data_IF_825408937745
#
_entry.id   IF_825408937745
#
_cell.length_a   1.000
_cell.length_b   1.000
_cell.length_c   1.000
_cell.angle_alpha   90.00
_cell.angle_beta   90.00
_cell.angle_gamma   90.00
#
_symmetry.space_group_name_H-M   'P 1'
#
loop_
_entity.id
_entity.type
_entity.pdbx_description
1 polymer ?
#
# COMPACT_ATOMS: atom_id res chain seq x y z
N UNK A 1 -26.49 -18.87 -1.63
CA UNK A 1 -25.73 -18.72 -2.61
C UNK A 1 -24.79 -17.26 -2.11
N UNK A 2 -23.78 -17.45 -1.90
CA UNK A 2 -22.65 -16.19 -1.55
C UNK A 2 -22.77 -15.16 -2.02
N UNK A 3 -23.28 -13.90 -1.88
CA UNK A 3 -23.13 -12.49 -2.81
C UNK A 3 -21.69 -11.93 -2.79
N UNK A 4 -20.74 -12.43 -3.77
CA UNK A 4 -19.69 -11.91 -3.17
C UNK A 4 -19.46 -10.08 -3.82
N UNK A 5 -18.91 -9.24 -2.72
CA UNK A 5 -19.16 -7.95 -2.81
C UNK A 5 -18.25 -7.41 -3.58
N UNK A 6 -18.13 -7.17 -5.29
CA UNK A 6 -16.90 -6.55 -5.51
C UNK A 6 -16.61 -5.38 -5.23
N UNK A 7 -16.04 -4.70 -4.97
CA UNK A 7 -15.90 -3.21 -4.78
C UNK A 7 -14.78 -2.88 -6.00
N UNK A 8 -15.24 -2.50 -7.16
CA UNK A 8 -14.81 -1.34 -8.37
C UNK A 8 -14.39 0.09 -8.12
N UNK A 9 -14.00 0.93 -8.01
CA UNK A 9 -13.74 2.12 -7.56
C UNK A 9 -13.54 2.74 -8.83
N UNK A 10 -14.51 2.82 -9.89
CA UNK A 10 -14.54 3.66 -10.84
C UNK A 10 -13.69 4.77 -10.69
N UNK A 11 -12.72 5.35 -11.03
CA UNK A 11 -12.23 6.76 -10.92
C UNK A 11 -12.38 7.18 -12.49
N UNK A 12 -14.11 7.51 -12.58
CA UNK A 12 -14.12 8.06 -13.88
C UNK A 12 -15.43 9.08 -13.23
N UNK A 13 -15.00 10.74 -13.78
CA UNK A 13 -16.10 11.05 -13.75
C UNK A 13 -15.93 13.12 -12.75
N UNK A 14 -14.77 13.54 -13.34
CA UNK A 14 -14.85 15.14 -12.74
C UNK A 14 -14.05 15.63 -14.01
N UNK A 15 -14.47 15.61 -15.63
CA UNK A 15 -14.15 16.45 -16.37
C UNK A 15 -14.86 16.79 -17.70
N UNK A 16 -16.53 17.14 -17.20
CA UNK A 16 -17.34 16.57 -18.28
C UNK A 16 -18.23 18.06 -17.36
N UNK A 17 -18.38 18.71 -17.50
CA UNK A 17 -18.80 19.80 -17.31
C UNK A 17 -18.70 21.44 -17.84
N UNK A 18 -18.43 21.21 -19.17
CA UNK A 18 -18.00 22.16 -20.28
C UNK A 18 -18.68 22.10 -21.90
N UNK A 19 -20.19 22.36 -21.64
CA UNK A 19 -20.61 23.11 -22.71
C UNK A 19 -21.58 22.74 -22.59
N UNK A 20 -22.29 24.22 -21.63
CA UNK A 20 -22.88 24.98 -22.08
C UNK A 20 -22.80 26.53 -21.13
N UNK A 21 -22.62 27.60 -22.44
CA UNK A 21 -22.78 28.93 -22.46
C UNK A 21 -22.06 29.51 -22.06
N UNK A 22 -20.86 30.03 -22.58
CA UNK A 22 -19.81 31.08 -22.31
C UNK A 22 -20.80 32.44 -22.08
N UNK A 23 -21.59 32.77 -21.49
CA UNK A 23 -21.96 33.62 -20.75
C UNK A 23 -22.28 34.08 -19.32
N UNK A 24 -21.04 34.05 -18.54
CA UNK A 24 -20.41 34.21 -17.02
C UNK A 24 -19.63 34.45 -16.29
N UNK A 25 -18.90 34.32 -17.38
CA UNK A 25 -17.39 34.79 -16.81
C UNK A 25 -16.70 36.24 -16.63
N UNK A 26 -17.41 36.69 -15.84
CA UNK A 26 -17.17 38.00 -15.21
C UNK A 26 -17.35 38.02 -13.48
N UNK A 27 -18.31 37.05 -12.58
CA UNK A 27 -18.66 37.31 -11.08
C UNK A 27 -18.19 36.11 -10.75
N UNK A 28 -16.91 36.39 -10.01
CA UNK A 28 -16.39 35.99 -8.98
C UNK A 28 -16.39 34.68 -8.38
N UNK A 29 -15.51 33.38 -8.55
CA UNK A 29 -15.45 32.11 -8.24
C UNK A 29 -15.02 32.41 -7.02
N UNK A 30 -15.50 32.57 -5.65
CA UNK A 30 -15.54 32.68 -4.53
C UNK A 30 -15.64 31.24 -4.01
N UNK A 31 -14.22 30.38 -4.04
CA UNK A 31 -14.55 29.17 -3.84
C UNK A 31 -14.84 29.06 -2.34
N UNK A 32 -15.69 28.45 -1.97
CA UNK A 32 -16.06 28.41 -1.09
C UNK A 32 -15.28 27.58 0.47
N UNK A 33 -15.03 27.81 1.56
CA UNK A 33 -14.21 27.63 2.60
C UNK A 33 -13.94 25.58 2.47
N UNK A 34 -15.24 25.39 2.41
CA UNK A 34 -15.33 23.84 2.06
C UNK A 34 -14.68 23.32 1.10
N UNK A 35 -15.07 23.54 -0.20
CA UNK A 35 -14.12 23.76 -1.56
C UNK A 35 -12.93 23.47 -1.54
N UNK A 36 -12.57 24.39 -0.98
CA UNK A 36 -10.61 24.57 -0.46
C UNK A 36 -10.12 23.59 0.42
N UNK A 37 -11.02 23.39 1.23
CA UNK A 37 -10.59 21.95 1.91
C UNK A 37 -10.80 20.61 1.55
N UNK A 38 -11.62 20.23 0.58
CA UNK A 38 -12.16 19.09 -0.29
C UNK A 38 -10.88 19.60 -0.93
N UNK A 39 -10.63 20.25 -2.08
CA UNK A 39 -9.29 20.24 -3.40
C UNK A 39 -8.39 19.72 -2.22
N UNK A 40 -7.77 20.48 -1.14
CA UNK A 40 -6.85 20.38 -0.68
C UNK A 40 -6.49 18.70 0.10
N UNK A 41 -7.63 18.15 0.61
CA UNK A 41 -7.94 16.60 0.84
C UNK A 41 -7.73 15.78 -0.33
N UNK A 42 -7.88 16.14 -1.64
CA UNK A 42 -8.11 15.50 -2.57
C UNK A 42 -6.59 15.30 -3.49
N UNK A 43 -5.98 16.65 -3.02
CA UNK A 43 -4.50 16.32 -3.13
C UNK A 43 -3.53 15.49 -2.52
N UNK A 44 -3.73 15.56 -0.93
CA UNK A 44 -3.34 14.62 -0.06
C UNK A 44 -3.71 13.37 -0.32
N UNK A 45 -4.92 12.52 -0.92
CA UNK A 45 -5.60 11.54 -1.20
C UNK A 45 -4.33 11.01 -2.26
N UNK A 46 -4.59 11.46 -3.20
CA UNK A 46 -3.45 11.52 -4.40
C UNK A 46 -2.19 11.40 -3.69
N UNK A 47 -1.66 11.84 -3.01
CA UNK A 47 0.15 11.62 -2.72
C UNK A 47 0.07 10.26 -1.47
N UNK A 48 -0.66 10.32 -0.90
CA UNK A 48 -0.91 8.96 0.21
C UNK A 48 -0.78 7.64 -0.97
N UNK A 49 -1.80 7.93 -1.91
CA UNK A 49 -2.08 6.62 -2.97
C UNK A 49 -1.11 6.17 -3.83
N UNK A 50 0.07 7.63 -4.11
CA UNK A 50 1.41 7.43 -4.57
C UNK A 50 2.41 7.16 -3.75
N UNK A 51 2.37 7.17 -2.64
CA UNK A 51 2.87 6.69 -1.52
C UNK A 51 2.49 4.87 -1.27
N UNK A 52 1.39 4.97 -0.87
CA UNK A 52 1.14 3.70 -0.84
C UNK A 52 1.50 2.20 -2.27
N UNK A 53 1.36 2.76 -3.50
CA UNK A 53 2.14 2.15 -4.73
C UNK A 53 3.14 1.78 -4.40
N UNK A 54 4.38 2.85 -4.36
CA UNK A 54 5.73 3.12 -4.04
C UNK A 54 5.73 1.77 -2.64
N UNK A 55 5.48 1.88 -1.27
CA UNK A 55 5.28 0.97 -0.67
C UNK A 55 4.96 -0.24 -0.86
N UNK A 56 3.94 -0.49 -1.91
CA UNK A 56 3.38 -2.08 -2.52
C UNK A 56 4.88 -2.65 -3.15
N UNK A 57 5.90 -1.69 -3.55
CA UNK A 57 6.37 -2.23 -4.91
C UNK A 57 8.09 -2.59 -3.67
N UNK A 58 8.64 -1.66 -2.87
CA UNK A 58 9.49 -1.78 -1.94
C UNK A 58 9.27 -3.38 -1.43
N UNK A 59 7.61 -3.47 -0.60
CA UNK A 59 7.30 -4.61 0.28
C UNK A 59 7.67 -5.87 -0.99
N UNK A 60 7.26 -6.10 -2.23
CA UNK A 60 7.12 -7.18 -2.87
C UNK A 60 8.73 -7.08 -3.53
N UNK A 61 9.54 -6.46 -3.04
CA UNK A 61 10.97 -6.52 -3.26
C UNK A 61 11.36 -7.44 -1.50
N UNK A 62 11.27 -6.55 -0.85
CA UNK A 62 11.08 -7.33 0.83
C UNK A 62 11.00 -8.11 0.88
N UNK A 63 9.70 -8.89 0.28
CA UNK A 63 9.00 -10.37 0.25
C UNK A 63 9.94 -11.05 -0.22
N UNK A 64 11.05 -11.13 -1.56
CA UNK A 64 11.96 -11.90 -2.34
C UNK A 64 12.85 -12.09 -1.24
N UNK A 65 13.41 -10.45 -1.17
CA UNK A 65 14.64 -10.96 -0.44
C UNK A 65 14.01 -11.94 0.70
N UNK A 66 13.41 -11.65 1.59
CA UNK A 66 12.93 -12.30 2.68
C UNK A 66 13.10 -13.97 2.97
N UNK A 67 11.95 -14.06 1.81
CA UNK A 67 12.01 -15.17 1.25
C UNK A 67 13.50 -15.82 0.50
N UNK A 68 14.41 -15.58 -0.29
CA UNK A 68 15.26 -16.25 -0.43
C UNK A 68 16.39 -16.15 0.36
N UNK A 69 16.50 -15.75 1.78
CA UNK A 69 17.20 -15.51 2.75
C UNK A 69 16.97 -16.60 3.84
N UNK A 70 15.08 -16.92 3.73
CA UNK A 70 15.25 -18.03 4.62
C UNK A 70 15.86 -19.39 3.91
N UNK A 71 15.28 -19.38 2.70
CA UNK A 71 15.57 -20.44 1.73
C UNK A 71 16.98 -20.74 2.12
N UNK A 72 18.04 -20.00 1.89
CA UNK A 72 19.50 -19.73 2.39
C UNK A 72 19.76 -20.04 3.69
N UNK A 73 18.70 -19.60 4.72
CA UNK A 73 19.23 -20.45 6.16
C UNK A 73 19.00 -22.07 6.25
N UNK A 74 17.59 -21.89 5.68
CA UNK A 74 17.60 -23.69 5.67
C UNK A 74 18.52 -24.49 5.07
N UNK A 75 18.61 -24.49 4.21
CA UNK A 75 19.60 -24.85 3.27
C UNK A 75 20.70 -25.20 4.11
N UNK A 76 21.30 -23.98 5.02
CA UNK A 76 22.46 -24.01 5.49
C UNK A 76 22.42 -25.14 7.08
N UNK A 77 21.07 -24.11 7.54
CA UNK A 77 20.92 -25.70 8.49
C UNK A 77 20.73 -27.14 8.23
N UNK A 78 20.52 -27.39 6.85
CA UNK A 78 20.15 -28.76 6.31
C UNK A 78 21.74 -29.72 6.25
N UNK A 79 22.61 -28.55 5.59
CA UNK A 79 24.15 -28.79 5.29
C UNK A 79 24.80 -28.94 6.19
N UNK A 80 24.68 -28.17 7.49
CA UNK A 80 25.00 -28.21 8.86
C UNK A 80 24.66 -29.96 9.50
N UNK A 81 23.39 -29.96 9.95
CA UNK A 81 22.94 -30.68 10.31
C UNK A 81 23.43 -32.55 9.79
N UNK A 82 23.53 -32.15 8.75
CA UNK A 82 24.17 -33.77 7.38
C UNK A 82 25.71 -34.08 7.44
N UNK A 83 26.74 -33.16 8.07
CA UNK A 83 28.00 -32.99 8.11
C UNK A 83 28.77 -34.08 9.73
N UNK A 84 29.44 -34.84 9.40
CA UNK A 84 30.00 -35.70 10.73
C UNK A 84 31.64 -35.60 10.87
N UNK A 85 31.77 -34.50 9.96
CA UNK A 85 33.31 -33.93 9.80
C UNK A 85 33.13 -32.74 11.42
N UNK A 86 34.04 -33.26 12.05
CA UNK A 86 33.95 -31.72 13.01
C UNK A 86 34.27 -30.58 12.93
N UNK A 87 35.73 -30.51 11.68
CA UNK A 87 36.21 -29.23 11.54
C UNK A 87 35.49 -28.60 10.67
N UNK A 88 34.40 -29.21 9.84
CA UNK A 88 33.53 -29.28 8.72
C UNK A 88 32.18 -28.48 9.77
N UNK A 89 31.73 -29.08 10.74
CA UNK A 89 31.18 -28.78 11.74
C UNK A 89 30.68 -26.91 12.47
N UNK A 90 32.30 -26.93 12.43
CA UNK A 90 31.88 -25.62 13.09
C UNK A 90 32.12 -24.47 11.96
N UNK A 91 32.53 -24.47 11.00
CA UNK A 91 32.31 -23.69 10.16
C UNK A 91 30.70 -23.87 8.88
N UNK A 92 30.15 -25.00 9.44
CA UNK A 92 28.66 -25.01 9.02
C UNK A 92 27.59 -24.43 10.10
N UNK A 93 28.05 -24.72 11.00
CA UNK A 93 27.38 -24.23 12.11
C UNK A 93 27.77 -22.46 11.93
N UNK A 94 28.42 -21.65 12.63
CA UNK A 94 28.78 -20.24 11.75
C UNK A 94 28.34 -19.68 10.37
N UNK A 95 28.31 -20.44 9.39
CA UNK A 95 27.52 -20.02 8.66
C UNK A 95 26.17 -20.01 8.58
N UNK A 96 25.80 -21.00 9.15
CA UNK A 96 24.37 -21.30 9.21
C UNK A 96 23.85 -20.18 10.27
N UNK A 97 24.39 -20.00 11.21
CA UNK A 97 24.01 -18.49 12.01
C UNK A 97 24.27 -17.09 11.67
N UNK A 98 24.79 -16.91 10.76
CA UNK A 98 24.80 -15.63 9.81
C UNK A 98 23.84 -15.39 9.21
N UNK A 99 23.68 -16.40 8.38
CA UNK A 99 21.97 -16.97 7.17
C UNK A 99 21.05 -16.92 8.15
N UNK A 100 21.06 -17.50 9.29
CA UNK A 100 19.60 -17.20 10.28
C UNK A 100 19.46 -15.89 10.28
N UNK A 101 20.09 -14.90 10.91
CA UNK A 101 20.55 -14.01 11.24
C UNK A 101 20.18 -12.94 9.97
N UNK A 102 20.46 -13.33 9.23
CA UNK A 102 20.28 -12.39 7.36
C UNK A 102 18.40 -12.60 7.33
N UNK A 103 17.95 -13.87 7.34
CA UNK A 103 16.67 -13.98 7.41
C UNK A 103 15.90 -13.38 8.63
N UNK A 104 16.33 -13.53 9.56
CA UNK A 104 15.55 -12.79 11.27
C UNK A 104 15.46 -11.21 10.55
N UNK A 105 16.79 -10.30 10.07
CA UNK A 105 16.54 -8.80 9.61
C UNK A 105 15.89 -8.80 8.19
N UNK A 106 15.79 -9.69 7.49
CA UNK A 106 15.17 -9.83 6.34
C UNK A 106 13.55 -9.56 6.91
N UNK A 107 13.15 -10.64 7.49
CA UNK A 107 11.74 -10.74 8.06
C UNK A 107 11.13 -9.81 8.79
N UNK A 108 11.94 -8.79 9.68
CA UNK A 108 12.23 -7.72 10.38
C UNK A 108 11.60 -6.49 9.96
N UNK A 109 12.50 -6.40 8.21
CA UNK A 109 12.53 -5.14 7.57
C UNK A 109 11.05 -5.69 6.55
N UNK A 110 10.37 -6.34 5.88
CA UNK A 110 9.40 -6.85 5.07
C UNK A 110 8.00 -6.49 6.62
N UNK A 111 8.37 -7.22 7.62
CA UNK A 111 7.21 -6.78 9.00
C UNK A 111 6.86 -5.42 8.81
N UNK A 112 8.00 -4.49 8.59
CA UNK A 112 7.81 -2.96 8.84
C UNK A 112 7.22 -2.59 7.39
N UNK A 113 7.67 -3.08 6.53
CA UNK A 113 6.70 -2.54 5.29
C UNK A 113 5.53 -2.87 5.34
N UNK A 114 5.16 -3.97 5.66
CA UNK A 114 3.88 -4.18 5.92
C UNK A 114 2.43 -3.25 6.77
N UNK A 115 3.53 -3.02 8.03
CA UNK A 115 2.96 -1.78 8.81
C UNK A 115 2.73 -0.84 8.26
N UNK A 116 3.81 -0.18 7.18
CA UNK A 116 3.93 0.86 6.91
C UNK A 116 2.75 1.00 5.43
N UNK A 117 2.37 -0.11 4.59
CA UNK A 117 1.12 -0.37 3.78
C UNK A 117 0.04 -0.02 4.62
N UNK A 118 -0.19 -0.69 5.68
CA UNK A 118 -1.90 -0.71 6.34
C UNK A 118 -1.98 0.74 7.39
N UNK A 119 -1.12 1.11 7.59
CA UNK A 119 -1.00 2.53 8.10
C UNK A 119 -1.34 3.70 6.76
N UNK A 120 -0.70 4.04 5.64
CA UNK A 120 -0.90 4.14 4.44
C UNK A 120 -2.43 3.94 4.17
N UNK A 121 -2.86 3.03 4.26
CA UNK A 121 -4.06 2.36 4.00
C UNK A 121 -5.41 3.17 4.69
N UNK A 122 -4.86 3.01 5.96
CA UNK A 122 -5.46 3.78 7.13
C UNK A 122 -5.72 4.98 7.20
N UNK A 123 -4.93 5.96 6.59
CA UNK A 123 -4.62 7.33 6.36
C UNK A 123 -5.48 7.20 4.91
N UNK A 124 -5.52 6.80 4.13
CA UNK A 124 -6.38 6.65 2.89
C UNK A 124 -7.81 7.02 3.42
N UNK A 125 -8.40 5.77 3.75
CA UNK A 125 -9.71 5.37 4.48
C UNK A 125 -9.69 6.43 5.14
N UNK A 126 -9.60 7.73 5.98
CA UNK A 126 -9.66 8.44 7.11
C UNK A 126 -9.97 9.55 6.14
N UNK A 127 -8.98 9.88 4.80
CA UNK A 127 -9.04 10.90 4.15
C UNK A 127 -9.94 11.07 3.13
N UNK A 128 -10.89 9.61 3.00
CA UNK A 128 -11.71 9.91 2.09
C UNK A 128 -12.96 10.02 2.32
N UNK A 129 -13.20 9.05 4.17
CA UNK A 129 -14.17 9.41 4.78
C UNK A 129 -14.43 11.26 5.09
N UNK A 130 -13.36 11.75 5.41
CA UNK A 130 -13.77 13.49 5.83
C UNK A 130 -13.81 14.03 4.19
N UNK A 131 -13.56 13.34 2.87
CA UNK A 131 -13.70 14.15 1.80
C UNK A 131 -15.69 14.27 1.45
N UNK A 132 -16.13 12.82 2.20
CA UNK A 132 -17.46 12.43 2.27
C UNK A 132 -18.27 13.34 3.10
N UNK A 133 -17.95 13.24 4.00
CA UNK A 133 -18.46 14.32 4.97
C UNK A 133 -18.54 15.78 4.75
N UNK A 134 -17.77 16.07 3.48
CA UNK A 134 -17.24 17.83 3.36
C UNK A 134 -18.61 17.65 2.32
N UNK A 135 -18.63 16.82 1.49
CA UNK A 135 -19.32 16.50 0.15
C UNK A 135 -20.29 15.54 0.40
N UNK A 136 -20.85 15.91 1.05
CA UNK A 136 -22.70 14.61 1.10
C UNK A 136 -23.42 14.44 -0.48
N UNK A 137 -23.06 15.22 -1.06
CA UNK A 137 -23.54 15.05 -2.83
C UNK A 137 -23.43 13.84 -3.29
N UNK A 138 -22.48 13.05 -2.73
CA UNK A 138 -21.99 12.01 -3.67
C UNK A 138 -22.92 10.75 -2.87
N UNK A 139 -24.03 10.28 -2.85
CA UNK A 139 -24.89 9.85 -2.68
C UNK A 139 -24.32 8.74 -3.71
N UNK A 140 -24.30 7.21 -3.54
CA UNK A 140 -24.01 6.18 -4.16
C UNK A 140 -25.12 6.38 -5.58
N UNK A 141 -24.63 6.24 -6.51
CA UNK A 141 -25.44 5.62 -7.62
C UNK A 141 -25.27 4.45 -7.65
N UNK A 142 -26.71 3.59 -7.00
CA UNK A 142 -26.43 2.47 -7.80
C UNK A 142 -27.16 1.92 -8.73
N UNK A 143 -25.81 1.16 -9.50
CA UNK A 143 -25.77 0.42 -10.85
C UNK A 143 -26.90 -0.51 -10.81
N UNK A 144 -28.32 -0.59 -11.80
CA UNK A 144 -29.42 -1.33 -11.66
C UNK A 144 -28.72 -2.58 -12.38
N UNK A 145 -29.37 -4.01 -12.07
CA UNK A 145 -28.58 -5.52 -12.60
C UNK A 145 -28.93 -5.13 -14.28
#
# INVERSE_FOLDING_TARGET
>A
MKKTLYIAIIFVGILSCGTLNAQSVADSVTISKSEKEVLKLSMKLTEDKKELEKARKEYAVEYEDAKKATRDADKAGDNFKSTTNFGKNERGARSAARKMKKAETANKRLARSKRNIENLEKKIRKTEEKIRKLNPKMELIEVPD
#
